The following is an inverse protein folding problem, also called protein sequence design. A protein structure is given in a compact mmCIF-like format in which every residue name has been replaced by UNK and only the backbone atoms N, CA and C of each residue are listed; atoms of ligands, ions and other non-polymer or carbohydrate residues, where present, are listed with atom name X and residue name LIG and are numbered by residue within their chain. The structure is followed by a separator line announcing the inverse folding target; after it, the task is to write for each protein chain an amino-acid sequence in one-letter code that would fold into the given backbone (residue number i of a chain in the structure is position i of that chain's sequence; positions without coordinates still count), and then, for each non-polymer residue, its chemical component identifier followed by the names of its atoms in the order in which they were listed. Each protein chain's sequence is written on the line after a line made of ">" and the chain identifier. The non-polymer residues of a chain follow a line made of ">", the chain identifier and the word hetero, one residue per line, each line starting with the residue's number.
data_IF_967740170724
#
_entry.id   IF_967740170724
#
_cell.length_a   1.000
_cell.length_b   1.000
_cell.length_c   1.000
_cell.angle_alpha   90.00
_cell.angle_beta   90.00
_cell.angle_gamma   90.00
#
_symmetry.space_group_name_H-M   'P 1'
#
loop_
_entity.id
_entity.type
_entity.pdbx_description
1 polymer ?
#
# COMPACT_ATOMS: atom_id res chain seq x y z
N UNK A 1 91.14 13.13 -13.37
CA UNK A 1 91.02 14.09 -14.52
C UNK A 1 89.32 13.63 -15.56
N UNK A 2 88.63 15.04 -15.09
CA UNK A 2 87.48 15.22 -15.77
C UNK A 2 86.16 13.91 -15.80
N UNK A 3 85.09 14.23 -16.29
CA UNK A 3 83.73 15.66 -15.88
C UNK A 3 82.80 14.57 -16.00
N UNK A 4 82.19 15.99 -14.97
CA UNK A 4 80.17 16.15 -15.12
C UNK A 4 79.37 15.63 -15.96
N UNK A 5 78.41 15.00 -16.26
CA UNK A 5 77.40 15.18 -17.07
C UNK A 5 75.72 14.61 -16.63
N UNK A 6 74.78 15.48 -15.70
CA UNK A 6 73.15 15.31 -16.27
C UNK A 6 72.71 14.57 -15.25
N UNK A 7 71.75 15.20 -14.78
CA UNK A 7 70.47 14.81 -13.92
C UNK A 7 69.33 14.76 -15.68
N UNK A 8 68.19 14.00 -15.02
CA UNK A 8 67.24 13.75 -15.59
C UNK A 8 66.50 12.80 -15.93
N UNK A 9 65.47 12.42 -15.20
CA UNK A 9 64.25 11.67 -16.23
C UNK A 9 63.35 10.63 -15.24
N UNK A 10 62.42 11.13 -14.14
CA UNK A 10 61.09 10.76 -14.63
C UNK A 10 60.44 9.50 -14.11
N UNK A 11 59.80 10.27 -12.70
CA UNK A 11 58.63 9.48 -12.28
C UNK A 11 57.58 9.03 -12.93
N UNK A 12 57.51 7.88 -13.06
CA UNK A 12 56.29 7.69 -14.17
C UNK A 12 55.30 6.86 -13.10
N UNK A 13 54.55 7.97 -12.04
CA UNK A 13 53.54 7.49 -11.42
C UNK A 13 52.36 7.02 -12.22
N UNK A 14 52.17 5.74 -13.08
CA UNK A 14 51.00 5.02 -13.23
C UNK A 14 50.06 5.38 -12.17
N UNK A 15 49.40 6.39 -11.83
CA UNK A 15 47.92 6.14 -12.07
C UNK A 15 46.87 5.36 -12.33
N UNK A 16 46.98 4.50 -11.98
CA UNK A 16 45.60 3.97 -13.00
C UNK A 16 44.75 4.10 -11.95
N UNK A 17 43.60 5.47 -12.84
CA UNK A 17 41.97 5.76 -12.20
C UNK A 17 41.21 4.76 -12.92
N UNK A 18 41.48 3.95 -12.06
CA UNK A 18 39.93 3.54 -12.61
C UNK A 18 39.09 4.40 -13.24
N UNK A 19 38.50 4.49 -14.19
CA UNK A 19 37.60 4.65 -14.36
C UNK A 19 36.38 4.03 -14.02
N UNK A 20 35.79 4.83 -13.18
CA UNK A 20 34.41 4.10 -12.81
C UNK A 20 33.49 4.49 -14.17
N UNK A 21 33.53 3.20 -14.59
CA UNK A 21 32.52 2.73 -15.80
C UNK A 21 31.25 3.39 -15.19
N UNK A 22 30.67 4.79 -14.74
CA UNK A 22 29.54 5.06 -14.65
C UNK A 22 28.36 4.61 -15.51
N UNK A 23 28.19 3.53 -15.27
CA UNK A 23 26.86 2.82 -16.15
C UNK A 23 25.87 3.72 -15.62
N UNK A 24 25.35 4.60 -17.22
CA UNK A 24 24.88 5.62 -16.91
C UNK A 24 23.46 4.83 -16.41
N UNK A 25 23.01 4.94 -15.52
CA UNK A 25 21.30 4.85 -15.29
C UNK A 25 20.21 5.09 -16.16
N UNK A 26 19.98 4.31 -16.87
CA UNK A 26 18.90 5.47 -18.04
C UNK A 26 17.94 5.72 -16.92
N UNK A 27 17.64 6.70 -17.08
CA UNK A 27 16.67 7.68 -16.12
C UNK A 27 15.62 7.99 -16.76
N UNK A 28 15.73 7.53 -18.39
CA UNK A 28 14.67 8.04 -19.55
C UNK A 28 13.66 6.98 -19.25
N UNK A 29 13.47 5.68 -18.27
CA UNK A 29 12.61 4.58 -18.65
C UNK A 29 11.51 5.14 -18.58
N UNK A 30 10.53 5.86 -19.05
CA UNK A 30 9.31 6.46 -19.11
C UNK A 30 9.83 6.91 -20.87
N UNK A 31 10.17 7.82 -20.83
CA UNK A 31 10.22 9.22 -21.79
C UNK A 31 10.84 8.33 -23.35
N UNK A 32 11.80 7.30 -23.09
CA UNK A 32 12.61 6.54 -24.22
C UNK A 32 12.06 5.41 -24.65
N UNK A 33 10.58 5.07 -24.13
CA UNK A 33 10.11 3.74 -24.18
C UNK A 33 8.82 4.34 -25.60
N UNK A 34 8.64 3.69 -26.30
CA UNK A 34 7.19 3.72 -26.90
C UNK A 34 5.96 3.81 -26.59
N UNK A 35 4.95 4.41 -27.01
CA UNK A 35 3.75 4.69 -26.16
C UNK A 35 3.09 3.75 -25.82
N UNK A 36 2.98 2.72 -26.19
CA UNK A 36 2.01 1.37 -25.63
C UNK A 36 3.09 1.08 -24.51
N UNK A 37 4.88 1.06 -24.63
CA UNK A 37 5.19 0.55 -23.44
C UNK A 37 5.29 1.47 -22.38
N UNK A 38 5.05 2.86 -22.79
CA UNK A 38 4.89 3.96 -21.22
C UNK A 38 3.56 3.35 -20.78
N UNK A 39 2.42 3.30 -21.42
CA UNK A 39 0.99 2.93 -20.71
C UNK A 39 1.28 1.35 -19.82
N UNK A 40 2.15 0.47 -20.58
CA UNK A 40 2.23 -0.93 -19.89
C UNK A 40 3.69 -0.45 -18.26
N UNK A 41 4.54 0.22 -18.42
CA UNK A 41 5.52 0.53 -17.87
C UNK A 41 4.49 1.83 -16.51
N UNK A 42 3.37 2.64 -16.94
CA UNK A 42 2.78 3.27 -15.93
C UNK A 42 1.54 2.27 -15.33
N UNK A 43 1.50 1.23 -16.28
CA UNK A 43 0.23 0.74 -15.26
C UNK A 43 1.24 -0.74 -14.08
N UNK A 44 2.54 -0.89 -14.10
CA UNK A 44 3.10 -1.54 -13.81
C UNK A 44 3.53 -0.63 -12.37
N UNK A 45 4.16 0.39 -12.61
CA UNK A 45 4.56 1.36 -11.38
C UNK A 45 3.38 1.89 -11.13
N UNK A 46 2.30 2.45 -11.26
CA UNK A 46 1.15 2.73 -10.45
C UNK A 46 0.43 1.52 -9.26
N UNK A 47 0.90 0.49 -9.45
CA UNK A 47 0.73 -1.12 -8.83
C UNK A 47 -0.53 -1.70 -8.80
N UNK A 48 -0.73 -2.20 -8.28
CA UNK A 48 -2.31 -3.33 -8.70
C UNK A 48 -2.78 -3.33 -7.40
N UNK A 49 -3.48 -4.03 -6.91
CA UNK A 49 -4.55 -4.20 -5.84
C UNK A 49 -3.98 -4.34 -4.57
N UNK A 50 -2.73 -4.74 -4.58
CA UNK A 50 -1.97 -4.75 -3.72
C UNK A 50 -1.78 -3.49 -2.98
N UNK A 51 -1.36 -2.62 -3.77
CA UNK A 51 -0.89 -1.37 -3.19
C UNK A 51 -2.36 -0.34 -2.61
N UNK A 52 -3.71 -0.94 -3.20
CA UNK A 52 -4.63 -0.12 -2.48
C UNK A 52 -5.01 -1.25 -1.19
N UNK A 53 -4.53 -2.80 -0.80
CA UNK A 53 -4.64 -3.40 0.33
C UNK A 53 -3.56 -2.70 1.53
N UNK A 54 -2.77 -2.15 0.93
CA UNK A 54 -1.56 -1.69 1.93
C UNK A 54 -2.49 -0.35 2.70
N UNK A 55 -3.17 0.26 2.05
CA UNK A 55 -3.58 1.70 2.05
C UNK A 55 -4.95 1.46 2.86
N UNK A 56 -5.73 0.18 2.26
CA UNK A 56 -6.88 -0.30 2.80
C UNK A 56 -6.55 -0.58 4.97
N UNK A 57 -5.58 -1.49 4.76
CA UNK A 57 -5.06 -1.61 6.14
C UNK A 57 -4.73 -1.07 6.99
N UNK A 58 -3.59 -0.02 6.60
CA UNK A 58 -3.50 0.95 7.38
C UNK A 58 -4.72 1.83 8.11
N UNK A 59 -5.88 2.04 6.43
CA UNK A 59 -6.92 2.77 7.05
C UNK A 59 -7.32 2.04 7.50
N UNK A 60 -8.03 0.74 7.94
CA UNK A 60 -8.41 -0.40 9.00
C UNK A 60 -8.02 -0.16 10.31
N UNK A 61 -6.68 0.00 10.56
CA UNK A 61 -6.51 0.24 12.03
C UNK A 61 -6.74 1.33 12.54
N UNK A 62 -6.67 2.26 11.30
CA UNK A 62 -6.81 3.87 11.96
C UNK A 62 -8.17 3.93 12.56
N UNK A 63 -9.39 2.92 11.67
CA UNK A 63 -10.38 2.97 11.88
C UNK A 63 -11.13 2.55 13.30
N UNK A 64 -10.16 1.08 13.62
CA UNK A 64 -10.11 0.66 14.67
C UNK A 64 -10.04 1.32 15.99
N UNK A 65 -8.68 2.03 16.11
CA UNK A 65 -8.59 3.03 16.35
C UNK A 65 -9.15 4.18 17.40
N UNK A 66 -9.75 4.84 16.19
CA UNK A 66 -10.86 5.78 16.46
C UNK A 66 -11.65 5.18 16.87
N UNK A 67 -12.53 3.94 16.52
CA UNK A 67 -13.55 3.51 17.63
C UNK A 67 -13.19 3.23 18.83
N UNK A 68 -11.92 2.59 19.16
CA UNK A 68 -11.24 2.65 20.72
C UNK A 68 -11.84 4.10 21.44
N UNK A 69 -11.28 4.88 20.24
CA UNK A 69 -11.02 6.64 21.03
C UNK A 69 -12.60 7.05 21.09
N UNK A 70 -13.15 6.57 20.84
CA UNK A 70 -14.56 7.11 20.21
C UNK A 70 -14.65 8.33 19.63
N UNK A 71 -13.59 8.62 18.74
CA UNK A 71 -13.59 9.40 17.62
C UNK A 71 -14.13 9.29 16.20
N UNK A 72 -15.42 9.21 16.51
CA UNK A 72 -16.34 8.65 15.36
C UNK A 72 -16.27 9.70 14.11
N UNK A 73 -15.66 10.53 14.11
CA UNK A 73 -15.87 11.52 12.80
C UNK A 73 -14.42 10.97 12.13
N UNK A 74 -13.52 10.65 12.68
CA UNK A 74 -12.05 10.15 12.17
C UNK A 74 -12.16 8.89 11.84
N UNK A 75 -12.93 7.84 12.08
CA UNK A 75 -13.42 6.54 12.19
C UNK A 75 -13.98 6.73 10.65
N UNK A 76 -15.30 7.70 10.33
CA UNK A 76 -16.31 7.81 9.58
C UNK A 76 -15.01 8.13 7.98
N UNK A 77 -14.59 9.08 8.30
CA UNK A 77 -13.50 9.86 7.52
C UNK A 77 -12.50 8.69 6.48
N UNK A 78 -11.90 7.93 7.96
CA UNK A 78 -11.09 6.72 7.38
C UNK A 78 -11.94 5.25 6.83
N UNK A 79 -12.81 5.27 6.98
CA UNK A 79 -14.09 4.18 6.91
C UNK A 79 -14.60 4.30 5.11
N UNK A 80 -14.47 6.23 4.68
CA UNK A 80 -15.03 6.17 3.35
C UNK A 80 -13.77 5.90 2.53
N UNK A 81 -12.73 6.16 2.92
CA UNK A 81 -11.11 6.60 2.04
C UNK A 81 -10.91 5.24 2.05
N UNK A 82 -11.10 3.71 3.27
CA UNK A 82 -11.22 2.32 2.52
C UNK A 82 -12.24 1.75 1.14
N UNK A 83 -13.05 2.55 0.90
CA UNK A 83 -14.28 2.07 0.16
C UNK A 83 -13.32 3.06 -1.36
N UNK A 84 -13.01 4.41 -0.97
CA UNK A 84 -12.28 4.56 -2.39
C UNK A 84 -10.57 3.98 -2.86
N UNK A 85 -9.83 3.59 -1.67
CA UNK A 85 -8.83 2.68 -1.82
C UNK A 85 -9.19 1.30 -2.58
N UNK A 86 -10.28 0.60 -2.12
CA UNK A 86 -10.68 -0.72 -2.74
C UNK A 86 -11.58 -0.26 -4.32
N UNK A 87 -12.14 0.61 -4.47
CA UNK A 87 -12.65 1.08 -5.62
C UNK A 87 -11.37 1.50 -6.82
N UNK A 88 -10.70 1.92 -6.73
CA UNK A 88 -9.59 2.10 -7.00
C UNK A 88 -8.22 0.96 -7.34
N UNK A 89 -8.43 0.24 -6.73
CA UNK A 89 -8.10 -1.55 -6.86
C UNK A 89 -8.60 -1.97 -7.43
N UNK A 90 -10.08 -2.01 -7.52
CA UNK A 90 -10.44 -2.95 -8.43
C UNK A 90 -10.86 -2.31 -10.14
N UNK A 91 -10.43 -0.93 -10.52
CA UNK A 91 -10.14 -0.28 -11.84
C UNK A 91 -8.79 -0.97 -12.04
N UNK A 92 -7.88 -1.21 -11.57
CA UNK A 92 -6.84 -1.67 -11.65
C UNK A 92 -6.31 -3.49 -11.90
N UNK A 93 -7.53 -4.25 -11.22
CA UNK A 93 -7.53 -5.44 -11.06
C UNK A 93 -9.41 -5.66 -11.83
N UNK A 94 -10.29 -5.99 -12.55
CA UNK A 94 -11.29 -5.54 -12.55
C UNK A 94 -11.92 -6.95 -11.75
N UNK A 95 -11.15 -8.09 -12.32
CA UNK A 95 -11.84 -9.43 -11.85
C UNK A 95 -11.75 -9.33 -10.17
N UNK A 96 -11.38 -8.32 -9.24
CA UNK A 96 -11.68 -8.51 -7.61
C UNK A 96 -12.87 -7.62 -7.12
N UNK A 97 -13.60 -6.75 -8.52
CA UNK A 97 -14.77 -6.27 -8.55
C UNK A 97 -15.90 -6.74 -7.11
N UNK A 98 -16.07 -7.68 -8.15
CA UNK A 98 -17.15 -9.03 -8.12
C UNK A 98 -17.68 -9.22 -6.62
N UNK A 99 -16.33 -9.95 -5.65
CA UNK A 99 -16.37 -9.56 -4.04
C UNK A 99 -16.33 -8.47 -3.55
N UNK A 100 -15.68 -7.67 -3.93
CA UNK A 100 -15.62 -6.81 -3.28
C UNK A 100 -16.80 -5.73 -3.21
N UNK A 101 -17.65 -5.92 -4.13
CA UNK A 101 -19.05 -5.29 -3.90
C UNK A 101 -19.86 -6.06 -3.33
N UNK A 102 -20.12 -7.42 -3.62
CA UNK A 102 -21.31 -8.23 -2.97
C UNK A 102 -20.56 -8.42 -1.56
N UNK A 103 -19.28 -9.10 -1.17
CA UNK A 103 -18.54 -9.01 0.63
C UNK A 103 -18.71 -7.92 1.10
N UNK A 104 -17.92 -6.97 0.67
CA UNK A 104 -17.55 -5.55 1.37
C UNK A 104 -17.95 -4.43 1.25
N UNK A 105 -18.30 -3.88 0.14
CA UNK A 105 -18.94 -2.88 0.10
C UNK A 105 -20.52 -2.60 0.21
N UNK A 106 -21.35 -3.69 0.27
CA UNK A 106 -22.62 -3.70 0.37
C UNK A 106 -22.84 -3.26 1.48
N UNK A 107 -23.76 -4.26 2.40
CA UNK A 107 -24.56 -4.31 3.84
C UNK A 107 -23.20 -3.76 5.03
N UNK A 108 -22.25 -4.27 4.89
CA UNK A 108 -20.91 -4.07 5.47
C UNK A 108 -20.67 -2.71 6.01
N UNK A 109 -20.44 -2.63 4.55
CA UNK A 109 -19.87 -1.00 4.72
C UNK A 109 -20.82 0.00 4.91
N UNK A 110 -22.19 -0.20 4.38
CA UNK A 110 -23.07 1.03 4.93
C UNK A 110 -23.38 1.02 6.22
N UNK A 111 -23.60 -0.55 7.00
CA UNK A 111 -23.73 -0.63 7.93
C UNK A 111 -23.46 0.06 9.28
N UNK A 112 -21.63 0.25 8.97
CA UNK A 112 -20.78 0.53 9.90
C UNK A 112 -21.08 2.05 9.21
N UNK A 113 -20.91 2.48 8.12
CA UNK A 113 -20.75 3.92 8.32
C UNK A 113 -22.06 4.44 8.95
N UNK A 114 -23.23 4.39 8.57
CA UNK A 114 -24.34 4.89 9.50
C UNK A 114 -24.32 4.91 11.03
N UNK A 115 -23.40 3.61 11.62
CA UNK A 115 -23.22 3.57 12.62
C UNK A 115 -22.37 4.77 13.29
N UNK A 116 -21.25 4.90 12.34
CA UNK A 116 -20.35 6.48 12.83
C UNK A 116 -20.87 7.33 12.79
N UNK A 117 -21.79 8.10 11.62
CA UNK A 117 -22.04 8.67 11.13
C UNK A 117 -23.21 9.65 12.10
N UNK A 118 -24.31 8.41 13.03
CA UNK A 118 -25.29 8.57 13.76
C UNK A 118 -24.61 9.21 14.96
N UNK A 119 -23.26 8.51 15.25
CA UNK A 119 -22.47 9.01 16.81
C UNK A 119 -23.73 8.58 17.58
N UNK A 120 -24.62 7.26 17.58
CA UNK A 120 -24.83 6.89 18.13
C UNK A 120 -23.98 5.73 19.29
N UNK A 121 -23.65 6.36 20.51
CA UNK A 121 -22.45 5.55 21.26
C UNK A 121 -23.32 4.28 22.00
N UNK A 122 -24.86 4.00 21.75
CA UNK A 122 -25.48 3.07 22.25
C UNK A 122 -25.34 1.92 22.59
N UNK A 123 -24.58 1.13 23.51
CA UNK A 123 -24.84 -0.14 23.17
C UNK A 123 -23.96 -1.16 22.71
N UNK A 124 -22.94 -0.81 22.70
CA UNK A 124 -21.76 -1.63 21.64
C UNK A 124 -21.99 -1.45 20.10
N UNK A 125 -23.06 -0.82 19.12
CA UNK A 125 -23.44 -0.68 18.34
C UNK A 125 -22.51 -0.91 16.70
N UNK A 126 -21.70 0.39 17.16
CA UNK A 126 -20.37 0.74 16.57
C UNK A 126 -19.48 -0.77 16.24
N UNK A 127 -19.03 -1.08 18.10
CA UNK A 127 -18.09 -1.73 17.93
C UNK A 127 -18.74 -3.04 16.79
N UNK A 128 -19.92 -3.81 17.51
CA UNK A 128 -20.53 -5.37 16.78
C UNK A 128 -20.65 -4.87 15.08
N UNK A 129 -20.62 -3.86 14.59
CA UNK A 129 -20.83 -2.86 12.94
C UNK A 129 -19.52 -3.13 12.59
N UNK A 130 -18.47 -2.85 13.67
CA UNK A 130 -17.07 -2.88 12.85
C UNK A 130 -16.42 -4.52 12.85
N UNK A 131 -17.16 -5.27 14.19
CA UNK A 131 -16.89 -6.50 13.47
C UNK A 131 -17.51 -7.25 12.33
N UNK A 132 -18.67 -6.94 12.08
CA UNK A 132 -19.53 -7.38 10.72
C UNK A 132 -18.47 -7.12 9.63
N UNK A 133 -18.20 -5.81 9.51
CA UNK A 133 -17.26 -5.70 8.27
C UNK A 133 -15.81 -5.74 8.48
N UNK A 134 -15.25 -6.61 9.57
CA UNK A 134 -14.17 -7.40 9.96
C UNK A 134 -14.28 -8.42 9.29
N UNK A 135 -15.54 -9.46 9.83
CA UNK A 135 -15.54 -10.54 9.21
C UNK A 135 -15.71 -10.22 7.17
N UNK A 136 -16.36 -9.59 7.00
CA UNK A 136 -16.71 -9.26 5.23
C UNK A 136 -15.14 -8.82 5.13
N UNK A 137 -13.86 -8.21 5.31
CA UNK A 137 -12.63 -8.18 4.72
C UNK A 137 -11.66 -9.89 4.71
N UNK A 138 -12.15 -10.91 5.71
CA UNK A 138 -11.63 -12.01 6.30
C UNK A 138 -12.24 -12.63 5.18
N UNK A 139 -13.70 -12.47 4.54
CA UNK A 139 -13.95 -13.49 3.99
C UNK A 139 -13.95 -13.01 2.44
N UNK A 140 -13.85 -11.90 2.40
CA UNK A 140 -13.05 -11.45 0.96
C UNK A 140 -11.78 -11.90 0.73
N UNK A 141 -10.90 -12.00 1.47
CA UNK A 141 -9.62 -12.74 1.27
C UNK A 141 -9.57 -14.20 1.17
N UNK A 142 -10.52 -14.98 1.63
CA UNK A 142 -11.05 -16.48 1.68
C UNK A 142 -11.44 -16.47 0.22
N UNK A 143 -12.34 -15.29 -0.69
CA UNK A 143 -13.14 -15.66 -1.62
C UNK A 143 -12.05 -15.31 -3.00
N UNK A 144 -11.12 -14.45 -2.19
CA UNK A 144 -9.67 -13.83 -3.38
C UNK A 144 -8.47 -14.77 -3.15
N UNK A 145 -8.79 -15.91 -2.28
CA UNK A 145 -7.85 -17.12 -2.60
C UNK A 145 -6.49 -16.74 -1.81
N UNK A 146 -6.66 -16.04 -1.09
CA UNK A 146 -5.30 -15.38 0.08
C UNK A 146 -5.60 -15.29 1.59
N UNK A 147 -6.39 -16.80 1.92
CA UNK A 147 -6.94 -16.67 3.27
C UNK A 147 -5.55 -16.30 4.64
N UNK A 148 -4.46 -16.85 3.86
CA UNK A 148 -3.41 -16.49 4.92
C UNK A 148 -2.97 -14.73 5.23
N UNK A 149 -3.68 -14.19 5.11
CA UNK A 149 -4.13 -12.42 4.73
C UNK A 149 -4.34 -12.10 6.65
N UNK A 150 -5.79 -13.27 6.61
CA UNK A 150 -6.22 -13.22 7.64
C UNK A 150 -5.38 -13.36 8.95
N UNK A 151 -4.61 -14.50 8.87
CA UNK A 151 -3.10 -14.38 10.21
C UNK A 151 -2.64 -12.98 10.40
N UNK A 152 -2.46 -12.02 9.76
CA UNK A 152 -1.41 -10.42 9.92
C UNK A 152 -2.54 -10.28 11.70
N UNK A 153 -1.30 -9.62 12.32
CA UNK A 153 -1.83 -9.03 13.79
C UNK A 153 -2.84 -8.29 13.76
N UNK A 154 -3.03 -6.85 12.44
CA UNK A 154 -3.92 -6.37 11.97
C UNK A 154 -5.51 -7.57 12.51
N UNK A 155 -5.27 -8.54 12.42
CA UNK A 155 -6.88 -9.28 12.48
C UNK A 155 -6.41 -9.85 13.52
N UNK A 156 -5.28 -10.96 14.12
CA UNK A 156 -4.83 -11.88 15.01
C UNK A 156 -5.01 -11.20 16.60
N UNK A 157 -4.80 -9.78 16.53
CA UNK A 157 -4.53 -8.74 17.87
C UNK A 157 -5.51 -7.43 17.81
N UNK A 158 -6.52 -7.70 17.16
CA UNK A 158 -7.71 -6.58 17.01
C UNK A 158 -7.94 -6.27 18.65
N UNK A 159 -7.89 -5.05 19.40
CA UNK A 159 -8.76 -4.83 20.46
C UNK A 159 -10.27 -5.01 20.33
N UNK A 160 -10.63 -4.91 19.52
CA UNK A 160 -12.36 -5.29 19.25
C UNK A 160 -13.02 -6.06 18.51
N UNK A 161 -11.63 -7.50 18.68
CA UNK A 161 -12.43 -9.34 17.97
C UNK A 161 -13.08 -9.59 19.32
N UNK A 162 -13.40 -9.40 20.69
CA UNK A 162 -13.20 -10.68 21.67
C UNK A 162 -14.37 -9.41 23.02
N UNK A 163 -14.73 -8.38 22.54
CA UNK A 163 -15.91 -7.38 23.00
C UNK A 163 -17.17 -7.26 22.75
#
# INVERSE_FOLDING_TARGET
>A
MKRVVFLLLSTLLISVSALAIHKTENRNWLTEASEEERYERLEYYLGGFSSAMQETGERYAHVEQAIIDENYQLAAYHWQKIKDAIERGTMKRPDRRPNAERIFLGDPWQELLAALETEEPEDNKVRNRFKVAREACLACHIAEEVPFMNDQPLFTKSPIKDL
#
